data_IF_048263409273
#
_entry.id   IF_048263409273
#
_cell.length_a   1.000
_cell.length_b   1.000
_cell.length_c   1.000
_cell.angle_alpha   90.00
_cell.angle_beta   90.00
_cell.angle_gamma   90.00
#
_symmetry.space_group_name_H-M   'P 1'
#
loop_
_entity.id
_entity.type
_entity.pdbx_description
1 polymer ?
#
# COMPACT_ATOMS: atom_id res chain seq x y z
N UNK A 1 2.80 -9.66 -11.50
CA UNK A 1 3.60 -8.42 -11.78
C UNK A 1 3.18 -7.18 -12.57
N UNK A 2 2.65 -6.24 -11.98
CA UNK A 2 1.90 -5.44 -13.30
C UNK A 2 2.81 -4.95 -14.21
N UNK A 3 2.19 -5.01 -15.48
CA UNK A 3 2.84 -4.85 -16.94
C UNK A 3 3.89 -3.78 -16.78
N UNK A 4 3.18 -2.46 -16.12
CA UNK A 4 4.09 -1.27 -16.39
C UNK A 4 5.29 -1.47 -15.49
N UNK A 5 5.21 -2.13 -14.37
CA UNK A 5 6.69 -2.23 -13.82
C UNK A 5 7.60 -3.55 -14.65
N UNK A 6 6.93 -3.97 -15.34
CA UNK A 6 7.67 -4.85 -16.81
C UNK A 6 8.35 -3.77 -16.83
N UNK A 7 7.99 -2.66 -17.74
CA UNK A 7 8.36 -1.92 -18.78
C UNK A 7 9.05 -1.23 -18.20
N UNK A 8 9.12 -0.34 -16.90
CA UNK A 8 9.99 -0.07 -16.08
C UNK A 8 11.31 -0.62 -16.16
N UNK A 9 11.48 -1.93 -15.53
CA UNK A 9 12.48 -2.77 -15.38
C UNK A 9 13.25 -3.09 -16.59
N UNK A 10 12.41 -3.36 -17.39
CA UNK A 10 13.29 -3.79 -18.90
C UNK A 10 14.08 -2.15 -19.34
N UNK A 11 12.94 -1.12 -19.34
CA UNK A 11 13.92 -0.03 -19.88
C UNK A 11 15.13 0.76 -18.93
N UNK A 12 14.82 0.04 -17.40
CA UNK A 12 15.97 0.64 -16.83
C UNK A 12 17.44 -0.18 -17.04
N UNK A 13 17.19 -1.73 -17.31
CA UNK A 13 18.47 -2.70 -17.79
C UNK A 13 18.83 -2.10 -19.42
N UNK A 14 17.63 -2.02 -19.86
CA UNK A 14 18.50 -1.55 -21.48
C UNK A 14 18.99 -0.27 -21.27
N UNK A 15 18.68 0.97 -20.99
CA UNK A 15 19.63 2.24 -20.24
C UNK A 15 21.06 1.77 -20.03
N UNK A 16 21.08 0.50 -18.80
CA UNK A 16 21.97 0.68 -18.08
C UNK A 16 23.37 0.11 -18.96
N UNK A 17 22.47 -0.96 -19.76
CA UNK A 17 23.56 -1.74 -20.50
C UNK A 17 24.07 -0.62 -21.38
N UNK A 18 23.33 0.17 -22.07
CA UNK A 18 24.10 0.91 -23.02
C UNK A 18 24.51 1.92 -22.80
N UNK A 19 24.80 2.08 -21.49
CA UNK A 19 25.60 3.07 -20.79
C UNK A 19 27.07 2.41 -20.41
N UNK A 20 27.03 1.07 -19.91
CA UNK A 20 28.37 0.60 -19.24
C UNK A 20 28.31 0.12 -20.27
N UNK A 21 28.01 -0.97 -20.86
CA UNK A 21 28.46 -2.17 -21.82
C UNK A 21 29.71 -1.88 -23.21
N UNK A 22 31.04 -1.61 -22.52
CA UNK A 22 32.03 -1.12 -23.28
C UNK A 22 33.07 -2.08 -23.31
N UNK A 23 33.86 -1.94 -23.98
CA UNK A 23 34.87 -2.94 -24.76
C UNK A 23 35.66 -3.37 -23.54
N UNK A 24 35.82 -2.21 -22.53
CA UNK A 24 36.68 -2.20 -21.26
C UNK A 24 36.04 -2.50 -19.65
N UNK A 25 34.74 -2.91 -20.25
CA UNK A 25 34.29 -3.23 -18.77
C UNK A 25 34.11 -4.89 -19.07
N UNK A 26 34.74 -5.49 -17.81
CA UNK A 26 34.49 -6.97 -17.02
C UNK A 26 33.07 -7.32 -16.89
N UNK A 27 32.47 -8.29 -17.79
CA UNK A 27 31.43 -8.72 -17.75
C UNK A 27 30.87 -9.01 -16.08
N UNK A 28 31.71 -9.68 -15.41
CA UNK A 28 31.26 -9.83 -13.71
C UNK A 28 30.65 -8.67 -13.31
N UNK A 29 31.31 -7.51 -13.49
CA UNK A 29 31.49 -6.11 -13.00
C UNK A 29 30.31 -5.51 -13.30
N UNK A 30 30.00 -5.47 -14.69
CA UNK A 30 29.09 -5.41 -15.42
C UNK A 30 27.52 -6.16 -15.01
N UNK A 31 27.85 -6.84 -14.64
CA UNK A 31 26.28 -8.08 -14.53
C UNK A 31 26.05 -7.72 -12.90
N UNK A 32 27.26 -7.74 -11.93
CA UNK A 32 26.94 -7.79 -10.33
C UNK A 32 26.55 -6.00 -10.71
N UNK A 33 26.84 -4.97 -11.05
CA UNK A 33 26.06 -3.85 -11.01
C UNK A 33 24.75 -3.60 -11.15
N UNK A 34 24.55 -4.36 -12.24
CA UNK A 34 22.93 -4.63 -12.99
C UNK A 34 22.27 -5.47 -12.62
N UNK A 35 22.31 -5.83 -11.29
CA UNK A 35 21.56 -6.89 -10.43
C UNK A 35 21.24 -5.95 -9.06
N UNK A 36 22.42 -4.60 -8.76
CA UNK A 36 22.21 -3.97 -7.71
C UNK A 36 21.39 -2.63 -8.38
N UNK A 37 20.97 -2.49 -9.74
CA UNK A 37 20.13 -1.65 -10.22
C UNK A 37 18.54 -2.27 -10.34
N UNK A 38 18.76 -3.70 -11.05
CA UNK A 38 17.42 -4.12 -10.67
C UNK A 38 16.95 -4.23 -9.30
N UNK A 39 17.65 -4.56 -8.57
CA UNK A 39 17.20 -4.83 -7.09
C UNK A 39 16.83 -3.27 -6.94
N UNK A 40 17.63 -2.48 -6.73
CA UNK A 40 17.25 -1.19 -6.96
C UNK A 40 15.65 -0.26 -7.11
N UNK A 41 15.09 -0.69 -8.57
CA UNK A 41 13.97 -0.59 -8.59
C UNK A 41 12.73 -1.42 -8.33
N UNK A 42 13.16 -2.89 -7.82
CA UNK A 42 11.99 -3.65 -7.41
C UNK A 42 11.91 -3.39 -5.35
N UNK A 43 12.50 -3.18 -5.11
CA UNK A 43 12.64 -2.02 -3.82
C UNK A 43 11.73 -0.78 -3.95
N UNK A 44 11.89 0.30 -4.84
CA UNK A 44 10.78 1.10 -4.61
C UNK A 44 9.78 0.46 -5.36
N UNK A 45 9.52 -0.22 -6.26
CA UNK A 45 7.96 -0.63 -6.19
C UNK A 45 7.59 -1.34 -5.30
N UNK A 46 8.15 -1.81 -4.32
CA UNK A 46 7.66 -2.31 -2.79
C UNK A 46 7.32 -1.55 -2.14
N UNK A 47 8.25 -0.68 -1.87
CA UNK A 47 8.04 0.33 -0.92
C UNK A 47 6.72 1.56 -0.94
N UNK A 48 6.26 1.27 -2.57
CA UNK A 48 5.30 2.43 -2.98
C UNK A 48 4.14 1.78 -2.87
N UNK A 49 4.12 0.22 -3.10
CA UNK A 49 2.93 -1.08 -3.10
C UNK A 49 2.77 -0.74 -1.44
N UNK A 50 3.90 -0.94 -1.06
CA UNK A 50 3.40 -1.55 1.16
C UNK A 50 2.61 0.30 1.19
N UNK A 51 3.73 1.44 1.00
CA UNK A 51 3.07 2.55 1.13
C UNK A 51 1.39 2.77 1.20
N UNK A 52 0.89 2.30 -0.47
CA UNK A 52 -0.26 2.71 -0.60
C UNK A 52 -1.07 1.60 -0.23
N UNK A 53 -1.08 0.43 0.50
CA UNK A 53 -1.32 -0.92 1.20
C UNK A 53 -1.81 -0.23 2.44
N UNK A 54 -1.01 0.51 3.39
CA UNK A 54 -0.73 1.26 4.48
C UNK A 54 -1.62 2.33 5.04
N UNK A 55 -1.62 3.18 3.70
CA UNK A 55 -2.53 4.40 3.61
C UNK A 55 -3.90 3.71 3.31
N UNK A 56 -4.16 3.00 2.67
CA UNK A 56 -5.83 1.95 2.66
C UNK A 56 -6.08 1.44 3.55
N UNK A 57 -5.24 1.17 4.47
CA UNK A 57 -5.69 0.38 5.73
C UNK A 57 -6.17 1.56 6.66
N UNK A 58 -5.16 2.22 6.80
CA UNK A 58 -5.62 3.13 8.17
C UNK A 58 -6.62 3.99 7.53
N UNK A 59 -6.70 4.24 6.42
CA UNK A 59 -7.96 4.82 6.04
C UNK A 59 -9.59 4.14 6.59
N UNK A 60 -9.71 3.08 6.05
CA UNK A 60 -10.46 1.69 6.30
C UNK A 60 -10.74 1.59 8.05
N UNK A 61 -9.69 1.50 8.33
CA UNK A 61 -9.37 1.53 9.88
C UNK A 61 -10.35 2.58 10.55
N UNK A 62 -9.86 3.82 10.51
CA UNK A 62 -10.84 5.05 10.53
C UNK A 62 -12.25 5.26 10.57
N UNK A 63 -12.55 4.90 9.24
CA UNK A 63 -13.82 4.65 8.57
C UNK A 63 -14.81 3.63 9.70
N UNK A 64 -14.29 2.80 9.59
CA UNK A 64 -14.82 1.40 10.80
C UNK A 64 -15.03 1.67 12.07
N UNK A 65 -14.02 2.85 12.43
CA UNK A 65 -14.31 3.39 14.05
C UNK A 65 -15.10 4.44 14.34
N UNK A 66 -15.32 5.23 13.02
CA UNK A 66 -16.26 6.45 13.03
C UNK A 66 -18.05 5.74 12.89
N UNK A 67 -17.76 4.43 12.06
CA UNK A 67 -18.90 4.15 12.03
C UNK A 67 -19.83 3.50 13.63
N UNK A 68 -18.52 2.85 14.01
CA UNK A 68 -18.75 2.08 15.34
C UNK A 68 -19.20 2.99 16.70
N UNK A 69 -18.89 4.24 16.53
CA UNK A 69 -19.00 5.45 17.60
C UNK A 69 -20.41 5.51 17.17
N UNK A 70 -20.59 6.10 15.75
CA UNK A 70 -21.81 6.27 15.12
C UNK A 70 -23.16 5.09 15.78
N UNK A 71 -22.98 4.18 15.80
CA UNK A 71 -23.85 3.02 15.81
C UNK A 71 -23.93 3.18 17.48
N UNK A 72 -22.70 2.82 18.44
CA UNK A 72 -23.21 2.92 20.21
C UNK A 72 -24.14 4.08 20.44
N UNK A 73 -23.68 5.36 19.56
CA UNK A 73 -24.39 6.55 19.90
C UNK A 73 -25.84 6.43 19.65
N UNK A 74 -26.32 5.75 18.65
CA UNK A 74 -27.34 5.31 18.06
C UNK A 74 -27.78 4.30 18.96
N UNK A 75 -27.58 3.32 19.16
CA UNK A 75 -27.62 2.45 20.07
C UNK A 75 -28.24 2.41 21.92
N UNK A 76 -27.53 3.84 22.00
CA UNK A 76 -27.62 4.29 23.57
C UNK A 76 -28.77 5.18 23.81
N UNK A 77 -29.37 5.45 22.71
CA UNK A 77 -30.53 7.00 22.28
C UNK A 77 -31.35 5.86 22.27
N UNK A 78 -31.62 4.62 22.15
CA UNK A 78 -32.56 3.77 21.89
C UNK A 78 -33.00 3.18 23.53
N UNK A 79 -32.32 3.45 24.13
CA UNK A 79 -32.67 2.43 25.86
C UNK A 79 -32.69 3.25 27.13
N UNK A 80 -33.95 4.22 25.95
CA UNK A 80 -34.42 5.54 27.40
C UNK A 80 -35.99 5.13 27.13
N UNK A 81 -36.16 3.69 26.91
CA UNK A 81 -37.78 3.98 26.75
C UNK A 81 -38.55 3.42 28.27
N UNK A 82 -39.10 4.65 28.63
CA UNK A 82 -40.73 4.11 28.59
C UNK A 82 -40.83 3.52 30.35
N UNK A 83 -40.74 4.19 31.22
CA UNK A 83 -41.25 4.01 32.76
C UNK A 83 -42.81 5.27 32.50
N UNK A 84 -43.77 4.91 32.45
CA UNK A 84 -44.91 5.67 31.94
C UNK A 84 -45.58 4.76 32.82
N UNK A 85 -46.10 4.56 34.23
CA UNK A 85 -46.82 3.82 35.25
C UNK A 85 -48.34 4.23 34.83
N UNK A 86 -49.04 3.03 34.26
CA UNK A 86 -50.28 3.20 33.62
C UNK A 86 -50.66 1.73 34.60
N UNK A 87 -51.02 2.61 36.28
CA UNK A 87 -52.12 2.86 37.16
C UNK A 87 -53.44 2.25 36.60
N UNK A 88 -54.52 1.53 36.57
CA UNK A 88 -55.54 1.24 36.09
C UNK A 88 -56.04 0.67 37.25
N UNK A 89 -56.89 1.31 38.19
CA UNK A 89 -58.17 1.29 39.24
C UNK A 89 -59.67 1.00 38.58
#
# INVERSE_FOLDING_TARGET
MRPEVVTQISKAISTYLEINDTADTLLPVLWDALKMEIRGEFIGVSAADNKLRREKRAHLQHQVTELEKIHKMMGAQGSGDSSVQLGYS
#
